data_IF_892963357536
#
_entry.id   IF_892963357536
#
_cell.length_a   1.000
_cell.length_b   1.000
_cell.length_c   1.000
_cell.angle_alpha   90.00
_cell.angle_beta   90.00
_cell.angle_gamma   90.00
#
_symmetry.space_group_name_H-M   'P 1'
#
loop_
_entity.id
_entity.type
_entity.pdbx_description
1 polymer ?
#
# COMPACT_ATOMS: atom_id res chain seq x y z
N UNK A 1 31.22 6.95 5.88
CA UNK A 1 30.82 7.25 5.00
C UNK A 1 30.52 5.27 4.44
N UNK A 2 29.03 5.11 4.44
CA UNK A 2 28.48 3.74 3.97
C UNK A 2 27.92 4.03 2.81
N UNK A 3 28.20 2.82 1.39
CA UNK A 3 27.15 3.21 0.75
C UNK A 3 26.25 2.58 0.78
N UNK A 4 25.06 3.55 0.16
CA UNK A 4 23.38 3.07 0.52
C UNK A 4 23.06 1.94 0.24
N UNK A 5 24.11 0.69 -0.43
CA UNK A 5 23.56 0.04 -1.23
C UNK A 5 24.10 -1.26 0.26
N UNK A 6 25.09 -0.95 0.65
CA UNK A 6 25.45 -1.56 1.65
C UNK A 6 24.06 -1.63 2.92
N UNK A 7 23.33 -0.37 3.22
CA UNK A 7 22.76 -0.26 4.28
C UNK A 7 21.56 -0.69 3.63
N UNK A 8 20.97 -0.78 2.26
CA UNK A 8 19.91 -1.58 2.00
C UNK A 8 20.36 -2.84 1.75
N UNK A 9 21.63 -3.40 1.48
CA UNK A 9 21.35 -4.70 2.03
C UNK A 9 21.27 -5.33 3.41
N UNK A 10 21.64 -4.75 4.29
CA UNK A 10 21.09 -4.89 5.52
C UNK A 10 19.45 -4.91 6.16
N UNK A 11 19.18 -4.23 5.35
CA UNK A 11 17.36 -3.90 5.55
C UNK A 11 16.94 -4.83 4.76
N UNK A 12 17.37 -5.33 3.71
CA UNK A 12 16.63 -6.71 3.21
C UNK A 12 17.42 -8.16 3.47
N UNK A 13 18.00 -7.78 4.48
CA UNK A 13 19.39 -9.26 4.30
C UNK A 13 17.87 -9.64 5.92
N UNK A 14 16.88 -9.75 5.71
CA UNK A 14 15.56 -10.70 7.03
C UNK A 14 15.84 -11.97 6.63
N UNK A 15 16.64 -12.46 8.40
CA UNK A 15 17.10 -13.80 8.54
C UNK A 15 15.52 -14.82 8.33
N UNK A 16 14.45 -14.41 8.54
CA UNK A 16 13.57 -15.30 9.12
C UNK A 16 11.96 -14.17 8.70
N UNK A 17 11.80 -14.48 7.50
CA UNK A 17 10.61 -14.47 6.40
C UNK A 17 9.23 -15.67 7.50
N UNK A 18 9.93 -16.80 7.76
CA UNK A 18 9.00 -17.56 8.59
C UNK A 18 8.35 -16.62 9.97
N UNK A 19 9.10 -16.08 10.03
CA UNK A 19 8.04 -15.60 11.60
C UNK A 19 7.52 -14.51 11.25
N UNK A 20 7.76 -14.04 10.15
CA UNK A 20 6.87 -12.37 9.99
C UNK A 20 5.98 -13.01 9.26
N UNK A 21 5.79 -14.23 8.25
CA UNK A 21 4.54 -14.85 7.92
C UNK A 21 3.48 -14.88 9.10
N UNK A 22 4.37 -16.02 10.17
CA UNK A 22 3.45 -16.06 11.06
C UNK A 22 2.93 -15.14 11.53
N UNK A 23 3.71 -14.30 12.10
CA UNK A 23 2.96 -13.01 13.11
C UNK A 23 2.14 -12.15 12.34
N UNK A 24 1.84 -11.97 10.72
CA UNK A 24 0.80 -11.72 10.16
C UNK A 24 -0.18 -12.11 10.50
N UNK A 25 -0.18 -13.50 10.50
CA UNK A 25 -1.16 -14.34 9.84
C UNK A 25 -1.64 -14.34 11.41
N UNK A 26 -1.00 -14.62 12.65
CA UNK A 26 -1.58 -14.44 13.75
C UNK A 26 -2.67 -13.50 13.91
N UNK A 27 -1.60 -11.76 14.06
CA UNK A 27 -2.25 -11.12 13.77
C UNK A 27 -3.95 -10.38 13.04
N UNK A 28 -3.81 -10.84 12.01
CA UNK A 28 -5.19 -11.28 11.01
C UNK A 28 -6.02 -11.88 11.64
N UNK A 29 -5.81 -13.36 12.18
CA UNK A 29 -6.57 -14.15 12.58
C UNK A 29 -7.50 -13.09 14.05
N UNK A 30 -6.23 -12.46 14.93
CA UNK A 30 -6.73 -12.28 16.14
C UNK A 30 -7.54 -11.08 16.21
N UNK A 31 -6.96 -9.98 14.98
CA UNK A 31 -8.12 -8.89 14.72
C UNK A 31 -9.12 -9.18 14.18
N UNK A 32 -9.84 -9.94 13.15
CA UNK A 32 -10.92 -10.75 12.61
C UNK A 32 -11.75 -10.79 14.31
N UNK A 33 -11.10 -11.88 14.82
CA UNK A 33 -11.99 -12.31 16.27
C UNK A 33 -12.03 -11.27 17.06
N UNK A 34 -10.97 -10.09 17.26
CA UNK A 34 -11.56 -9.33 18.19
C UNK A 34 -12.98 -8.15 18.32
N UNK A 35 -12.54 -8.06 16.58
CA UNK A 35 -13.66 -7.01 15.70
C UNK A 35 -14.95 -8.23 15.58
N UNK A 36 -15.27 -9.08 15.89
CA UNK A 36 -16.33 -10.13 15.63
C UNK A 36 -16.54 -9.72 14.11
N UNK A 37 -15.58 -9.72 13.44
CA UNK A 37 -15.80 -10.19 11.90
C UNK A 37 -15.84 -11.30 11.70
N UNK A 38 -16.52 -11.71 10.47
CA UNK A 38 -16.62 -13.04 9.75
C UNK A 38 -15.53 -13.60 8.70
N UNK A 39 -15.30 -12.18 8.31
CA UNK A 39 -14.09 -12.59 7.49
C UNK A 39 -13.17 -11.26 6.78
N UNK A 40 -12.78 -10.91 5.96
CA UNK A 40 -11.76 -10.13 5.20
C UNK A 40 -12.30 -9.87 3.59
N UNK A 41 -12.48 -8.27 3.40
CA UNK A 41 -12.52 -7.81 2.07
C UNK A 41 -11.27 -7.19 1.73
N UNK A 42 -10.48 -7.20 0.64
CA UNK A 42 -9.62 -6.21 -0.05
C UNK A 42 -9.75 -5.98 -1.62
N UNK A 43 -8.91 -4.87 -1.91
CA UNK A 43 -8.93 -4.60 -3.85
C UNK A 43 -7.76 -5.38 -3.86
N UNK A 44 -7.73 -6.04 -5.17
CA UNK A 44 -6.98 -6.58 -6.30
C UNK A 44 -6.26 -6.11 -7.33
N UNK A 45 -5.18 -5.75 -7.38
CA UNK A 45 -4.86 -4.94 -8.50
C UNK A 45 -4.03 -5.81 -9.57
N UNK A 46 -3.64 -7.05 -9.60
CA UNK A 46 -2.78 -7.39 -9.97
C UNK A 46 -1.47 -7.09 -9.73
N UNK A 47 -0.76 -6.09 -8.70
CA UNK A 47 0.32 -5.44 -8.41
C UNK A 47 0.48 -6.05 -6.87
N UNK A 48 2.34 -6.12 -6.56
CA UNK A 48 2.70 -7.07 -5.71
C UNK A 48 1.52 -6.88 -4.43
N UNK A 49 1.72 -5.50 -3.78
CA UNK A 49 0.96 -5.22 -2.83
C UNK A 49 -0.57 -6.19 -2.39
N UNK A 50 -1.17 -5.77 -3.34
CA UNK A 50 -2.49 -6.45 -3.50
C UNK A 50 -2.20 -7.91 -3.17
N UNK A 51 -1.67 -8.43 -4.12
CA UNK A 51 -1.30 -9.82 -4.22
C UNK A 51 -0.78 -10.51 -3.11
N UNK A 52 0.58 -9.86 -2.41
CA UNK A 52 0.91 -10.31 -1.36
C UNK A 52 -0.17 -10.57 -0.16
N UNK A 53 -1.15 -9.49 0.19
CA UNK A 53 -2.30 -9.18 0.81
C UNK A 53 -3.42 -10.61 0.81
N UNK A 54 -3.53 -10.99 -0.80
CA UNK A 54 -4.42 -11.80 -1.20
C UNK A 54 -3.91 -13.39 -0.87
N UNK A 55 -2.46 -13.74 -0.93
CA UNK A 55 -1.37 -14.67 -0.25
C UNK A 55 -2.18 -15.10 1.11
N UNK A 56 -1.62 -13.91 1.97
CA UNK A 56 -2.09 -14.02 3.48
C UNK A 56 -3.35 -14.12 3.93
N UNK A 57 -4.49 -13.20 3.38
CA UNK A 57 -5.63 -13.37 3.56
C UNK A 57 -6.15 -15.09 2.90
N UNK A 58 -5.73 -15.59 1.50
CA UNK A 58 -6.39 -17.05 1.11
C UNK A 58 -5.76 -17.90 2.13
N UNK A 59 -4.80 -17.90 2.99
CA UNK A 59 -3.98 -19.07 3.50
C UNK A 59 -4.48 -18.80 5.24
N UNK A 60 -5.37 -17.39 5.40
CA UNK A 60 -5.65 -17.39 6.75
C UNK A 60 -7.32 -17.86 7.04
N UNK A 61 -7.97 -17.11 5.58
CA UNK A 61 -9.13 -16.92 5.88
C UNK A 61 -10.10 -18.09 4.84
N UNK A 62 -9.31 -18.38 3.65
CA UNK A 62 -9.89 -19.28 2.82
C UNK A 62 -11.06 -18.75 2.11
N UNK A 63 -12.20 -19.53 2.17
CA UNK A 63 -13.40 -18.86 1.75
C UNK A 63 -13.89 -17.47 2.10
N UNK A 64 -13.47 -17.28 3.39
CA UNK A 64 -13.86 -16.02 3.85
C UNK A 64 -13.09 -15.03 3.98
N UNK A 65 -12.39 -14.75 2.89
CA UNK A 65 -11.56 -13.70 2.00
C UNK A 65 -12.27 -13.58 0.31
N UNK A 66 -12.72 -11.98 0.76
CA UNK A 66 -13.03 -11.67 -0.83
C UNK A 66 -12.31 -10.69 -1.49
N UNK A 67 -11.76 -11.12 -2.72
CA UNK A 67 -11.03 -10.01 -3.45
C UNK A 67 -11.91 -8.99 -4.31
N UNK A 68 -12.04 -8.02 -4.64
CA UNK A 68 -12.53 -6.99 -5.08
C UNK A 68 -11.58 -6.70 -6.68
N UNK A 69 -11.37 -6.82 -7.75
CA UNK A 69 -11.22 -6.37 -8.79
C UNK A 69 -11.76 -5.52 -9.45
N UNK A 70 -11.30 -3.93 -9.37
CA UNK A 70 -12.38 -2.99 -9.92
C UNK A 70 -11.41 -2.71 -11.00
N UNK A 71 -10.76 -2.65 -12.23
CA UNK A 71 -10.89 -1.87 -13.32
C UNK A 71 -11.27 -0.23 -13.28
N UNK A 72 -10.40 0.63 -14.33
CA UNK A 72 -10.66 1.48 -14.73
C UNK A 72 -10.33 1.13 -15.93
N UNK A 73 -11.75 0.70 -16.97
CA UNK A 73 -11.09 -0.04 -18.33
C UNK A 73 -10.19 0.91 -19.07
N UNK A 74 -11.08 2.59 -19.14
CA UNK A 74 -10.11 3.75 -19.96
C UNK A 74 -8.32 3.94 -19.48
N UNK A 75 -7.81 3.28 -18.12
CA UNK A 75 -6.69 4.17 -17.71
C UNK A 75 -6.25 2.11 -17.44
N UNK A 76 -6.65 2.00 -16.59
CA UNK A 76 -5.69 0.01 -16.07
C UNK A 76 -5.69 -1.07 -17.57
N UNK A 77 -4.43 -1.37 -17.30
CA UNK A 77 -3.91 -2.06 -18.13
C UNK A 77 -4.71 -3.68 -18.01
N UNK A 78 -5.08 -4.02 -19.22
CA UNK A 78 -5.82 -5.87 -19.27
C UNK A 78 -4.94 -6.47 -18.42
N UNK A 79 -3.91 -6.24 -18.45
CA UNK A 79 -2.83 -7.54 -17.78
C UNK A 79 -2.50 -7.45 -16.78
N UNK A 80 -2.96 -6.21 -15.91
CA UNK A 80 -2.91 -6.37 -14.44
C UNK A 80 -4.59 -7.15 -14.11
N UNK A 81 -5.55 -6.40 -14.92
CA UNK A 81 -6.34 -7.69 -14.27
C UNK A 81 -6.93 -8.78 -14.40
N UNK A 82 -6.11 -9.50 -15.60
CA UNK A 82 -5.13 -10.48 -16.14
C UNK A 82 -4.55 -11.75 -15.17
N UNK A 83 -3.54 -10.52 -14.34
CA UNK A 83 -2.40 -11.08 -13.56
C UNK A 83 -3.09 -11.35 -11.92
N UNK A 84 -4.40 -10.63 -11.58
CA UNK A 84 -5.27 -10.28 -10.93
C UNK A 84 -6.02 -11.96 -10.62
N UNK A 85 -6.89 -11.89 -11.73
CA UNK A 85 -7.80 -12.93 -12.28
C UNK A 85 -7.05 -15.01 -12.13
N UNK A 86 -5.65 -14.66 -12.52
CA UNK A 86 -4.92 -15.84 -12.36
C UNK A 86 -4.32 -15.92 -11.44
N UNK A 87 -4.54 -15.21 -10.17
CA UNK A 87 -3.68 -15.37 -8.85
C UNK A 87 -5.32 -15.78 -8.26
N UNK A 88 -6.43 -14.86 -8.14
CA UNK A 88 -7.99 -15.62 -7.88
C UNK A 88 -7.78 -16.82 -7.74
N UNK A 89 -7.42 -17.47 -9.20
CA UNK A 89 -8.07 -18.99 -9.68
C UNK A 89 -6.64 -19.69 -8.74
N UNK A 90 -5.29 -19.51 -8.77
CA UNK A 90 -4.42 -19.98 -8.27
C UNK A 90 -4.49 -20.27 -6.69
N UNK A 91 -5.26 -19.34 -6.11
CA UNK A 91 -6.20 -18.97 -4.56
C UNK A 91 -6.82 -19.88 -4.08
N UNK A 92 -7.99 -20.25 -4.87
CA UNK A 92 -9.11 -20.46 -5.13
C UNK A 92 -10.10 -19.11 -4.34
N UNK A 93 -9.82 -17.82 -3.98
CA UNK A 93 -10.35 -16.95 -3.70
C UNK A 93 -11.78 -16.94 -4.24
N UNK A 94 -12.71 -16.32 -3.73
CA UNK A 94 -14.36 -15.77 -4.13
C UNK A 94 -13.91 -14.28 -3.98
N UNK A 95 -14.47 -13.82 -5.47
CA UNK A 95 -13.99 -12.46 -6.11
C UNK A 95 -15.69 -11.86 -6.48
N UNK A 96 -15.09 -10.49 -7.05
CA UNK A 96 -16.33 -9.70 -7.61
C UNK A 96 -15.11 -9.23 -8.80
N UNK A 97 -15.44 -8.40 -9.82
CA UNK A 97 -15.00 -7.95 -10.72
C UNK A 97 -16.36 -6.85 -11.39
N UNK A 98 -15.71 -5.87 -11.03
CA UNK A 98 -16.65 -4.48 -10.96
C UNK A 98 -15.75 -3.52 -11.89
N UNK A 99 -15.84 -3.25 -13.34
CA UNK A 99 -15.69 -2.15 -14.03
C UNK A 99 -16.06 -0.92 -13.59
N UNK A 100 -15.00 -0.06 -12.74
CA UNK A 100 -15.39 1.47 -12.43
C UNK A 100 -15.51 2.31 -13.29
N UNK A 101 -15.22 2.59 -14.70
CA UNK A 101 -15.29 2.75 -15.96
C UNK A 101 -16.35 4.40 -15.76
N UNK A 102 -17.49 3.30 -15.86
CA UNK A 102 -19.10 4.24 -15.61
C UNK A 102 -19.30 4.98 -14.22
N UNK A 103 -18.79 4.49 -13.63
CA UNK A 103 -18.96 5.65 -11.88
C UNK A 103 -17.79 6.48 -12.40
N UNK A 104 -17.14 6.30 -12.43
CA UNK A 104 -16.29 7.09 -12.48
C UNK A 104 -16.28 8.39 -13.86
N UNK A 105 -17.07 8.12 -15.09
CA UNK A 105 -17.45 8.94 -15.91
C UNK A 105 -18.59 9.88 -15.33
N UNK A 106 -19.58 9.05 -14.58
CA UNK A 106 -21.04 10.06 -14.36
C UNK A 106 -20.69 11.08 -13.00
N UNK A 107 -19.06 10.90 -12.29
CA UNK A 107 -18.58 11.66 -11.09
C UNK A 107 -17.85 13.24 -12.03
N UNK A 108 -17.14 12.36 -13.18
CA UNK A 108 -15.82 13.48 -13.93
C UNK A 108 -17.11 14.56 -14.34
N UNK A 109 -18.43 14.12 -15.31
CA UNK A 109 -19.06 14.79 -15.54
C UNK A 109 -19.65 16.02 -15.19
N UNK A 110 -19.60 16.02 -13.86
CA UNK A 110 -20.10 16.92 -13.05
C UNK A 110 -19.01 17.91 -12.24
N UNK A 111 -17.75 17.28 -12.34
CA UNK A 111 -16.53 18.19 -11.96
C UNK A 111 -15.56 18.89 -12.82
N UNK A 112 -15.10 19.79 -12.00
CA UNK A 112 -13.75 20.07 -13.23
C UNK A 112 -12.59 19.06 -13.28
N UNK A 113 -12.04 19.60 -14.73
CA UNK A 113 -11.10 18.46 -14.90
C UNK A 113 -9.51 18.93 -14.43
N UNK A 114 -9.12 17.98 -13.50
CA UNK A 114 -7.90 18.07 -13.03
C UNK A 114 -7.56 16.47 -13.02
N UNK A 115 -6.43 15.90 -13.37
CA UNK A 115 -5.46 14.44 -13.78
C UNK A 115 -5.75 14.17 -12.41
N UNK A 116 -4.85 14.73 -11.36
CA UNK A 116 -5.29 14.16 -10.22
C UNK A 116 -6.15 14.23 -9.10
N UNK A 117 -6.64 15.22 -9.52
CA UNK A 117 -8.20 15.07 -8.54
C UNK A 117 -8.94 13.80 -9.18
N UNK A 118 -9.06 13.71 -10.24
CA UNK A 118 -9.83 12.35 -10.73
C UNK A 118 -9.22 11.27 -10.71
N UNK A 119 -7.72 10.93 -10.47
CA UNK A 119 -7.18 10.17 -10.25
C UNK A 119 -7.52 9.52 -8.80
N UNK A 120 -7.60 10.43 -7.96
CA UNK A 120 -7.57 10.25 -6.61
C UNK A 120 -9.12 9.89 -6.25
N UNK A 121 -9.87 10.86 -7.13
CA UNK A 121 -11.42 10.01 -7.10
C UNK A 121 -11.67 8.23 -7.76
N UNK A 122 -10.76 7.73 -8.29
CA UNK A 122 -10.73 6.01 -9.03
C UNK A 122 -9.87 5.37 -7.61
N UNK A 123 -9.36 5.92 -6.72
CA UNK A 123 -8.80 5.23 -5.40
C UNK A 123 -10.30 5.22 -4.61
N UNK A 124 -10.79 6.49 -4.19
CA UNK A 124 -12.01 6.58 -3.52
C UNK A 124 -13.14 6.10 -3.86
N UNK A 125 -13.40 5.64 -5.36
CA UNK A 125 -14.57 4.81 -5.57
C UNK A 125 -14.37 3.61 -5.64
N UNK A 126 -12.95 3.16 -5.57
CA UNK A 126 -12.59 1.47 -5.07
C UNK A 126 -13.24 1.57 -3.53
N UNK A 127 -12.88 2.70 -2.76
CA UNK A 127 -12.81 2.12 -1.52
C UNK A 127 -14.33 2.17 -0.92
N UNK A 128 -15.21 2.99 -1.64
CA UNK A 128 -16.61 3.16 -1.09
C UNK A 128 -17.35 1.75 -1.40
N UNK A 129 -16.82 0.79 -2.97
CA UNK A 129 -17.09 -0.43 -3.41
C UNK A 129 -16.82 -1.27 -2.29
N UNK A 130 -15.72 -1.16 -1.96
CA UNK A 130 -14.85 -2.06 -0.58
C UNK A 130 -15.62 -2.08 0.58
N UNK A 131 -15.99 -1.09 1.13
CA UNK A 131 -16.43 -0.67 2.27
C UNK A 131 -18.13 -1.25 2.40
N UNK A 132 -18.75 -0.94 1.11
CA UNK A 132 -19.90 -1.92 0.62
C UNK A 132 -20.18 -3.31 0.80
N UNK A 133 -18.86 -4.10 0.82
CA UNK A 133 -19.15 -5.34 0.57
C UNK A 133 -18.59 -5.60 2.34
N UNK A 134 -17.70 -5.00 2.82
CA UNK A 134 -16.90 -5.09 4.34
C UNK A 134 -18.84 -4.93 5.12
N UNK A 135 -19.25 -3.72 4.78
CA UNK A 135 -20.33 -3.74 5.39
C UNK A 135 -21.37 -4.82 5.48
N UNK A 136 -21.70 -5.30 3.90
CA UNK A 136 -22.71 -6.48 3.66
C UNK A 136 -22.53 -7.86 4.23
N UNK A 137 -21.09 -8.11 4.30
CA UNK A 137 -20.44 -9.56 4.50
C UNK A 137 -20.54 -9.37 6.87
N UNK A 138 -20.29 -8.74 7.01
CA UNK A 138 -19.62 -8.23 8.42
C UNK A 138 -18.09 -8.74 8.58
N UNK A 139 -17.48 -7.79 6.92
CA UNK A 139 -16.07 -8.29 6.91
C UNK A 139 -15.43 -6.95 7.14
N UNK A 140 -14.18 -7.41 7.89
CA UNK A 140 -13.11 -6.21 7.83
C UNK A 140 -11.97 -5.85 5.94
N UNK A 141 -12.16 -4.42 5.89
CA UNK A 141 -11.09 -4.46 5.03
C UNK A 141 -9.65 -3.87 5.26
N UNK A 142 -8.96 -5.08 4.48
CA UNK A 142 -7.54 -4.94 4.21
C UNK A 142 -6.97 -3.86 3.18
N UNK A 143 -6.35 -3.60 4.41
CA UNK A 143 -5.16 -2.09 2.90
C UNK A 143 -4.33 -2.77 2.85
N UNK A 144 -3.66 -2.45 1.55
CA UNK A 144 -2.39 -2.86 0.79
C UNK A 144 -1.32 -2.44 0.75
N UNK A 145 -1.12 -0.77 1.75
CA UNK A 145 0.10 0.13 1.46
C UNK A 145 1.22 -0.97 1.95
N UNK A 146 2.45 -0.71 1.58
CA UNK A 146 3.47 -1.07 2.42
C UNK A 146 4.51 0.23 2.98
N UNK A 147 5.41 -0.27 4.27
CA UNK A 147 5.87 0.57 4.25
C UNK A 147 6.00 2.50 4.30
N UNK A 148 6.96 1.99 2.66
CA UNK A 148 7.53 3.44 1.97
C UNK A 148 6.83 4.06 1.69
N UNK A 149 5.33 3.55 0.87
CA UNK A 149 4.41 4.30 0.34
C UNK A 149 3.63 5.06 1.59
N UNK A 150 3.58 4.10 3.01
CA UNK A 150 2.64 4.91 4.06
C UNK A 150 3.14 5.99 4.39
N UNK A 151 4.91 5.70 4.91
CA UNK A 151 5.42 6.73 5.62
C UNK A 151 6.00 7.59 4.68
N UNK A 152 5.98 8.16 3.07
CA UNK A 152 6.24 8.85 2.41
C UNK A 152 4.39 9.24 2.16
N UNK A 153 3.79 9.17 2.72
CA UNK A 153 2.15 9.50 2.13
C UNK A 153 1.74 9.04 0.76
N UNK A 154 2.50 8.26 0.02
CA UNK A 154 2.36 7.85 -1.65
C UNK A 154 1.01 6.79 -1.51
N UNK A 155 -0.10 7.48 -0.80
CA UNK A 155 -1.64 6.69 -1.57
C UNK A 155 -2.63 7.96 -1.43
N UNK A 156 -3.65 8.01 -1.33
CA UNK A 156 -5.03 8.89 -1.63
C UNK A 156 -5.52 8.28 -0.09
N UNK A 157 -5.31 9.61 0.33
CA UNK A 157 -6.70 9.72 1.61
C UNK A 157 -7.88 9.67 2.15
N UNK A 158 -8.49 8.35 2.51
CA UNK A 158 -9.73 8.07 2.16
C UNK A 158 -10.40 7.37 0.92
N UNK A 159 -9.17 6.87 0.14
CA UNK A 159 -9.03 5.81 -1.44
C UNK A 159 -8.86 4.76 -0.79
N UNK A 160 -7.69 4.73 -1.76
CA UNK A 160 -6.75 3.40 -1.17
C UNK A 160 -5.91 3.32 0.19
N UNK A 161 -5.58 4.13 1.06
CA UNK A 161 -5.76 4.44 2.74
C UNK A 161 -6.24 4.06 3.16
N UNK A 162 -7.53 3.86 2.82
CA UNK A 162 -9.16 3.34 3.68
C UNK A 162 -8.66 1.88 3.90
N UNK A 163 -8.58 1.64 5.38
CA UNK A 163 -8.45 0.27 5.83
C UNK A 163 -8.81 0.20 7.25
N UNK A 164 -9.32 -1.10 7.58
CA UNK A 164 -9.47 -1.52 9.12
C UNK A 164 -7.94 -2.17 9.67
N UNK A 165 -7.04 -2.22 8.88
CA UNK A 165 -5.95 -3.55 9.15
C UNK A 165 -5.31 -3.33 7.77
N UNK A 166 -3.86 -3.14 7.91
CA UNK A 166 -2.37 -2.53 7.49
C UNK A 166 -1.89 -4.27 7.16
N UNK A 167 -1.52 -5.31 6.81
CA UNK A 167 -1.20 -6.59 7.22
C UNK A 167 0.59 -6.43 6.70
N UNK A 168 1.08 -5.45 5.67
CA UNK A 168 2.01 -5.67 5.12
C UNK A 168 2.88 -3.87 5.23
N UNK A 169 2.08 -3.28 6.38
CA UNK A 169 2.89 -1.68 6.37
C UNK A 169 3.67 -1.45 7.26
N UNK A 170 4.27 -2.47 7.91
CA UNK A 170 5.50 -2.78 8.51
C UNK A 170 6.82 -3.03 7.61
N UNK A 171 6.37 -3.65 6.16
CA UNK A 171 7.54 -3.79 5.39
C UNK A 171 7.90 -2.74 4.00
N UNK A 172 8.97 -2.52 4.46
CA UNK A 172 9.38 -1.47 2.81
C UNK A 172 9.28 -2.47 1.97
N UNK A 173 8.89 -1.08 0.54
CA UNK A 173 9.06 -2.33 -0.58
C UNK A 173 10.26 -2.99 -1.32
N UNK A 174 10.88 -2.50 -0.88
CA UNK A 174 12.14 -3.63 -1.18
C UNK A 174 12.43 -5.08 -0.16
N UNK A 175 11.95 -4.89 1.13
CA UNK A 175 11.64 -6.15 1.59
C UNK A 175 10.58 -6.71 1.29
N UNK A 176 9.40 -6.12 0.86
CA UNK A 176 8.22 -6.55 0.75
C UNK A 176 8.20 -7.46 -0.76
N UNK A 177 9.15 -6.69 -1.80
CA UNK A 177 9.64 -7.92 -2.76
C UNK A 177 10.08 -9.02 -2.67
N UNK A 178 11.05 -9.11 -1.43
CA UNK A 178 12.01 -10.64 -0.82
C UNK A 178 10.62 -10.94 -0.16
N UNK A 179 9.81 -11.27 0.58
CA UNK A 179 8.93 -11.50 1.33
C UNK A 179 7.57 -11.87 0.27
N UNK A 180 7.04 -11.26 -0.92
CA UNK A 180 6.23 -11.46 -1.69
C UNK A 180 6.92 -13.04 -2.31
N UNK A 181 8.33 -13.01 -2.71
CA UNK A 181 8.79 -14.26 -3.32
C UNK A 181 9.01 -15.39 -2.53
N UNK A 182 9.29 -15.03 -0.96
CA UNK A 182 9.29 -16.23 0.16
C UNK A 182 8.31 -17.13 0.17
N UNK A 183 7.19 -16.34 -0.12
CA UNK A 183 5.47 -16.78 0.26
C UNK A 183 4.45 -17.33 -1.04
N UNK A 184 5.79 -17.44 -1.96
CA UNK A 184 5.18 -18.04 -2.83
C UNK A 184 4.46 -16.93 -4.25
N UNK A 185 4.50 -15.57 -4.72
CA UNK A 185 4.05 -14.70 -5.04
C UNK A 185 4.75 -15.57 -6.90
N UNK A 186 4.12 -14.90 -7.90
CA UNK A 186 5.05 -15.35 -9.03
C UNK A 186 5.70 -14.54 -9.73
N UNK A 187 7.00 -14.78 -9.69
CA UNK A 187 8.22 -13.75 -10.42
C UNK A 187 7.55 -12.29 -11.32
N UNK A 188 6.90 -12.74 -12.20
CA UNK A 188 6.26 -11.75 -13.19
C UNK A 188 5.68 -10.50 -12.40
N UNK A 189 5.17 -11.05 -11.44
CA UNK A 189 4.14 -9.85 -10.38
C UNK A 189 5.39 -9.38 -9.35
N UNK A 190 6.00 -9.93 -8.55
CA UNK A 190 7.24 -9.46 -7.96
C UNK A 190 8.02 -8.35 -8.45
N UNK A 191 8.57 -9.01 -9.95
CA UNK A 191 9.43 -7.70 -10.93
C UNK A 191 8.52 -6.55 -11.36
N UNK A 192 7.48 -6.54 -11.19
CA UNK A 192 6.83 -6.00 -11.81
C UNK A 192 6.77 -4.28 -11.57
N UNK A 193 7.25 -3.35 -12.38
CA UNK A 193 6.68 -1.86 -11.91
C UNK A 193 5.67 -1.29 -10.89
N UNK A 194 5.75 -0.76 -9.80
CA UNK A 194 5.04 -0.30 -9.41
C UNK A 194 4.20 0.75 -9.88
N UNK A 195 2.72 0.78 -9.56
CA UNK A 195 1.97 1.27 -10.54
C UNK A 195 0.40 1.47 -9.83
N UNK A 196 0.07 2.78 -9.66
CA UNK A 196 -1.47 3.25 -8.67
C UNK A 196 -2.61 3.39 -9.76
N UNK A 197 -2.28 3.21 -11.13
CA UNK A 197 -2.66 3.13 -12.14
C UNK A 197 -3.87 4.16 -12.20
N UNK A 198 -4.04 5.48 -11.06
CA UNK A 198 -4.75 6.96 -11.16
C UNK A 198 -4.70 7.19 -12.87
N UNK A 199 -3.95 7.69 -13.58
CA UNK A 199 -3.96 7.14 -15.22
C UNK A 199 -3.11 6.79 -16.19
N UNK A 200 -2.71 6.95 -17.44
CA UNK A 200 -2.88 6.17 -18.45
C UNK A 200 -1.13 6.43 -17.62
N UNK A 201 -0.41 5.31 -18.16
CA UNK A 201 0.96 5.49 -17.81
C UNK A 201 1.67 5.63 -16.67
N UNK A 202 1.04 5.38 -15.46
CA UNK A 202 1.23 6.30 -13.94
C UNK A 202 1.94 5.11 -13.10
N UNK A 203 3.30 5.71 -13.47
CA UNK A 203 4.42 4.76 -12.33
C UNK A 203 4.74 5.32 -11.14
N UNK A 204 5.12 4.62 -10.41
CA UNK A 204 5.09 5.45 -8.94
C UNK A 204 6.74 5.98 -8.59
N UNK A 205 7.27 5.09 -9.33
CA UNK A 205 9.25 5.84 -9.23
C UNK A 205 9.31 6.54 -10.40
N UNK A 206 8.52 7.07 -11.68
CA UNK A 206 8.63 8.47 -12.33
C UNK A 206 8.10 9.67 -11.26
N UNK A 207 7.01 9.07 -10.82
CA UNK A 207 6.56 10.26 -10.66
C UNK A 207 6.81 11.04 -9.47
N UNK A 208 7.48 10.01 -8.56
CA UNK A 208 8.22 10.37 -7.20
C UNK A 208 9.41 10.66 -8.16
N UNK A 209 10.19 10.60 -8.86
CA UNK A 209 11.47 10.59 -9.63
C UNK A 209 12.45 10.05 -8.28
N UNK A 210 12.26 8.98 -7.39
CA UNK A 210 13.67 8.31 -6.93
C UNK A 210 13.28 6.98 -6.96
N UNK A 211 13.89 5.90 -6.89
CA UNK A 211 14.02 4.57 -6.80
C UNK A 211 13.57 4.17 -5.31
N UNK A 212 12.48 3.12 -4.73
CA UNK A 212 12.96 2.73 -3.36
C UNK A 212 13.33 2.04 -3.07
N UNK A 213 14.67 1.87 -3.50
CA UNK A 213 16.00 1.41 -2.73
C UNK A 213 16.70 2.72 -2.00
N UNK A 214 16.38 3.82 -2.84
CA UNK A 214 16.95 5.24 -1.93
C UNK A 214 15.77 5.44 -1.15
N UNK A 215 14.62 5.73 -1.30
CA UNK A 215 13.13 5.64 -0.50
C UNK A 215 13.62 5.13 1.17
N UNK A 216 13.63 3.39 0.34
CA UNK A 216 13.21 2.96 1.39
C UNK A 216 14.94 3.14 2.67
N UNK A 217 16.12 2.91 2.35
CA UNK A 217 17.07 3.60 2.96
C UNK A 217 17.12 4.93 3.79
N UNK A 218 16.61 6.12 3.03
CA UNK A 218 16.80 7.07 3.99
C UNK A 218 15.22 6.88 4.42
N UNK A 219 14.37 6.34 4.63
CA UNK A 219 13.36 6.31 5.58
C UNK A 219 14.07 5.26 6.51
N UNK A 220 14.76 4.54 6.70
CA UNK A 220 15.06 3.54 7.51
C UNK A 220 16.06 4.41 8.23
N UNK A 221 16.72 5.14 8.19
CA UNK A 221 17.82 5.95 8.75
C UNK A 221 17.11 6.80 9.59
N UNK A 222 15.66 7.61 9.03
CA UNK A 222 14.74 8.64 9.62
C UNK A 222 14.02 7.92 11.01
N UNK A 223 13.45 6.61 10.85
CA UNK A 223 12.81 5.81 11.77
C UNK A 223 14.10 5.50 12.78
N UNK A 224 15.32 4.91 12.77
CA UNK A 224 16.39 4.83 13.63
C UNK A 224 17.53 5.32 13.98
N UNK A 225 17.25 6.44 13.20
CA UNK A 225 18.79 7.58 13.80
C UNK A 225 17.86 8.44 15.25
N UNK A 226 18.59 8.62 15.80
CA UNK A 226 18.03 9.37 17.19
C UNK A 226 17.45 11.11 16.92
N UNK A 227 18.13 11.57 16.27
CA UNK A 227 18.10 13.07 15.58
C UNK A 227 18.49 12.99 13.96
N UNK A 228 17.76 12.51 13.22
CA UNK A 228 17.77 12.21 11.53
C UNK A 228 17.49 14.07 11.61
N UNK A 229 18.93 14.15 10.36
CA UNK A 229 19.23 15.11 9.71
C UNK A 229 19.69 15.16 8.06
N UNK A 230 19.64 15.75 7.57
CA UNK A 230 19.76 15.40 6.03
C UNK A 230 21.20 15.88 6.12
N UNK A 231 21.75 16.43 6.74
CA UNK A 231 23.44 16.81 6.67
C UNK A 231 23.92 15.80 7.03
N UNK A 232 23.66 15.10 8.78
CA UNK A 232 24.10 13.92 9.35
C UNK A 232 23.71 12.63 8.81
N UNK A 233 22.93 12.49 7.84
CA UNK A 233 23.06 11.69 6.88
C UNK A 233 23.80 11.62 6.03
N UNK A 234 24.02 13.06 5.12
CA UNK A 234 25.16 13.07 3.90
C UNK A 234 26.52 12.70 4.62
N UNK A 235 26.64 12.80 6.10
CA UNK A 235 28.28 12.60 6.58
C UNK A 235 28.60 11.23 6.70
N UNK A 236 27.49 10.65 6.45
CA UNK A 236 27.24 9.17 7.03
C UNK A 236 27.13 8.24 6.13
N UNK A 237 26.59 8.66 4.85
CA UNK A 237 25.99 7.70 4.13
C UNK A 237 26.35 7.98 2.54
N UNK A 238 26.72 7.75 1.39
CA UNK A 238 26.90 7.82 0.11
C UNK A 238 26.10 7.35 -0.85
N UNK A 239 25.84 7.86 -2.19
CA UNK A 239 25.54 7.23 -3.08
C UNK A 239 23.82 7.73 -3.66
N UNK A 240 23.52 8.65 -2.79
CA UNK A 240 22.00 9.58 -3.12
C UNK A 240 22.39 10.72 -2.68
N UNK A 241 21.53 11.39 -3.57
CA UNK A 241 22.30 12.76 -3.75
C UNK A 241 21.16 13.79 -2.48
N UNK A 242 21.90 14.68 -2.23
CA UNK A 242 20.89 15.88 -1.01
C UNK A 242 19.62 16.10 -1.40
N UNK A 243 19.74 16.28 -2.72
CA UNK A 243 18.26 16.82 -3.50
C UNK A 243 17.32 15.45 -2.71
N UNK A 244 17.59 14.00 -3.55
CA UNK A 244 16.43 13.19 -3.07
C UNK A 244 16.73 13.05 -1.89
N UNK A 245 17.35 13.14 -0.44
CA UNK A 245 17.24 13.12 0.99
C UNK A 245 15.97 13.48 1.54
N UNK A 246 16.32 15.19 1.07
CA UNK A 246 15.50 16.51 1.51
C UNK A 246 14.00 16.39 0.85
N UNK A 247 13.77 15.60 -0.15
CA UNK A 247 12.48 15.51 -1.09
C UNK A 247 12.56 14.04 0.03
N UNK A 248 12.39 13.58 0.03
CA UNK A 248 12.25 11.84 1.12
C UNK A 248 11.54 12.57 2.43
N UNK A 249 12.88 13.35 2.93
CA UNK A 249 12.10 13.72 4.46
C UNK A 249 11.01 14.95 4.65
N UNK A 250 11.00 15.89 2.94
CA UNK A 250 9.63 16.40 2.68
C UNK A 250 8.64 16.11 2.78
N UNK A 251 8.50 14.49 2.16
CA UNK A 251 7.09 13.92 1.72
C UNK A 251 7.34 13.23 3.26
N UNK A 252 7.70 12.55 3.64
CA UNK A 252 7.81 11.91 5.22
C UNK A 252 6.86 13.24 6.22
N UNK A 253 7.47 14.23 6.46
CA UNK A 253 6.82 15.50 7.01
C UNK A 253 5.26 15.81 6.78
N UNK A 254 5.57 16.16 5.37
CA UNK A 254 4.23 17.01 4.66
C UNK A 254 3.39 15.75 4.83
N UNK A 255 3.38 14.74 4.62
CA UNK A 255 2.28 13.54 4.93
C UNK A 255 1.88 13.04 6.09
N UNK A 256 2.51 13.76 7.05
CA UNK A 256 2.16 13.06 8.00
C UNK A 256 0.47 12.96 8.81
N UNK A 257 -0.12 14.19 8.33
CA UNK A 257 -1.71 14.00 8.42
C UNK A 257 -2.51 13.05 7.96
N UNK A 258 -1.90 12.20 6.67
CA UNK A 258 -2.47 11.23 6.21
C UNK A 258 -2.73 10.09 7.18
N UNK A 259 -1.59 9.74 7.62
CA UNK A 259 -1.27 8.71 8.81
C UNK A 259 -2.19 8.70 10.02
N UNK A 260 -2.46 10.03 10.59
CA UNK A 260 -2.81 10.21 12.04
C UNK A 260 -4.73 10.30 11.71
N UNK A 261 -5.46 10.54 12.60
CA UNK A 261 -6.95 10.51 12.57
C UNK A 261 -7.22 12.09 12.69
N UNK A 262 -8.24 12.20 12.05
CA UNK A 262 -8.50 13.73 12.02
C UNK A 262 -8.32 14.67 13.49
N UNK A 263 -7.34 15.54 12.95
CA UNK A 263 -7.53 16.27 14.53
C UNK A 263 -8.70 16.92 15.21
N UNK A 264 -8.96 17.63 16.49
CA UNK A 264 -9.70 17.85 16.49
C UNK A 264 -9.51 18.75 17.51
N UNK A 265 -10.56 19.79 17.69
CA UNK A 265 -10.53 20.94 18.73
C UNK A 265 -9.87 20.71 19.95
N UNK A 266 -9.73 20.80 20.98
CA UNK A 266 -9.18 20.52 22.47
C UNK A 266 -10.41 20.96 22.47
N UNK A 267 -10.83 20.38 24.11
CA UNK A 267 -12.02 20.86 25.12
C UNK A 267 -12.61 22.59 24.88
N UNK A 268 -13.58 22.03 24.55
CA UNK A 268 -14.16 23.50 23.96
C UNK A 268 -15.22 23.88 25.12
N UNK A 269 -15.03 23.39 26.30
CA UNK A 269 -15.72 23.48 27.96
C UNK A 269 -14.84 24.37 28.81
N UNK A 270 -13.31 24.58 28.01
CA UNK A 270 -12.49 25.44 28.93
C UNK A 270 -11.90 24.39 30.41
N UNK A 271 -11.44 24.43 30.82
CA UNK A 271 -11.03 23.18 32.30
C UNK A 271 -11.93 24.06 33.66
N UNK A 272 -12.97 23.30 34.02
CA UNK A 272 -13.78 24.32 34.74
C UNK A 272 -13.12 23.24 36.24
#
# INVERSE_FOLDING_TARGET
MVDYTEKLSEITNISNYADIQQNIEKFLKNMVSQKKADGVVFGLSGGIDSVTVAYLAAKVFGKKALALVMPDSTVSPSSETGDALKVIGELGLDYKLIDIDVIHKIYSNHLEPDERALGNLRARIRANIIYYYANLKNYLVLGTSDKSEYLIGYFTKFGDGSADILPIVELYKTQLREFAKFIGVPDNIVTKRSSPNLWKGHYAEEEIGISYEKIDTVLYCIENWSDFTVDEFLDNMTGISKKDVEKIYQMYQNTQHKRILPERAGSIYGDF
#
